data_IF_202749782718
#
_entry.id   IF_202749782718
#
_cell.length_a   1.000
_cell.length_b   1.000
_cell.length_c   1.000
_cell.angle_alpha   90.00
_cell.angle_beta   90.00
_cell.angle_gamma   90.00
#
_symmetry.space_group_name_H-M   'P 1'
#
loop_
_entity.id
_entity.type
_entity.pdbx_description
1 polymer ?
#
# COMPACT_ATOMS: atom_id res chain seq x y z
N UNK A 1 28.88 32.66 18.07
CA UNK A 1 29.16 31.11 18.02
C UNK A 1 28.60 30.56 18.89
N UNK A 2 28.14 31.27 19.96
CA UNK A 2 27.06 30.47 21.37
C UNK A 2 25.95 30.21 21.02
N UNK A 3 25.48 30.79 20.23
CA UNK A 3 23.59 30.70 19.74
C UNK A 3 23.64 29.11 18.91
N UNK A 4 24.23 28.88 18.08
CA UNK A 4 24.68 27.63 17.47
C UNK A 4 24.71 26.46 18.69
N UNK A 5 25.69 26.62 19.54
CA UNK A 5 26.20 25.94 20.36
C UNK A 5 24.93 25.44 21.34
N UNK A 6 24.01 26.44 21.71
CA UNK A 6 22.60 26.51 21.96
C UNK A 6 21.15 25.80 21.64
N UNK A 7 21.72 26.18 20.28
CA UNK A 7 20.50 25.27 19.42
C UNK A 7 21.16 23.65 19.22
N UNK A 8 22.26 23.36 19.03
CA UNK A 8 22.35 22.07 19.15
C UNK A 8 22.10 21.58 20.46
N UNK A 9 22.63 22.01 21.65
CA UNK A 9 22.45 21.28 22.37
C UNK A 9 21.04 21.19 23.26
N UNK A 10 20.09 22.52 22.55
CA UNK A 10 18.69 22.39 22.95
C UNK A 10 17.87 21.16 21.84
N UNK A 11 18.72 20.48 20.73
CA UNK A 11 17.80 19.62 19.67
C UNK A 11 18.47 18.25 20.44
N UNK A 12 19.82 18.51 20.95
CA UNK A 12 20.31 16.75 21.41
C UNK A 12 19.75 16.45 22.93
N UNK A 13 18.97 16.86 23.81
CA UNK A 13 17.85 17.47 24.96
C UNK A 13 16.54 16.88 24.08
N UNK A 14 16.44 17.23 22.88
CA UNK A 14 15.20 16.87 22.43
C UNK A 14 15.55 15.50 21.98
N UNK A 15 16.09 15.05 21.08
CA UNK A 15 16.60 13.83 20.60
C UNK A 15 16.58 12.60 22.00
N UNK A 16 17.11 13.04 23.15
CA UNK A 16 17.50 12.01 23.96
C UNK A 16 16.46 12.18 25.29
N UNK A 17 15.74 13.24 25.36
CA UNK A 17 14.16 12.66 25.33
C UNK A 17 13.32 11.68 24.71
N UNK A 18 13.58 12.05 23.55
CA UNK A 18 12.55 11.01 22.58
C UNK A 18 12.88 9.30 22.34
N UNK A 19 14.33 9.08 22.61
CA UNK A 19 15.14 7.95 22.62
C UNK A 19 14.58 7.45 23.67
N UNK A 20 14.66 8.08 24.90
CA UNK A 20 14.47 7.49 26.39
C UNK A 20 13.20 7.63 26.62
N UNK A 21 12.71 8.13 26.15
CA UNK A 21 11.12 8.24 26.85
C UNK A 21 9.76 6.62 26.74
N UNK A 22 9.78 6.23 27.99
CA UNK A 22 9.37 5.16 28.05
C UNK A 22 7.75 4.68 27.59
N UNK A 23 7.60 5.30 26.14
CA UNK A 23 6.35 5.14 25.76
C UNK A 23 6.38 6.03 24.17
N UNK A 24 7.79 5.50 23.87
CA UNK A 24 7.82 6.08 22.03
C UNK A 24 9.26 5.46 21.58
N UNK A 25 9.65 4.81 22.65
CA UNK A 25 10.37 3.78 21.70
C UNK A 25 10.06 2.50 21.31
N UNK A 26 8.80 2.67 20.20
CA UNK A 26 8.00 1.84 19.23
C UNK A 26 8.34 2.08 17.88
N UNK A 27 10.32 2.58 17.58
CA UNK A 27 11.02 1.99 16.43
C UNK A 27 11.93 0.35 16.52
N UNK A 28 10.70 -0.45 16.67
CA UNK A 28 11.23 -1.52 15.95
C UNK A 28 11.00 -2.54 17.21
N UNK A 29 9.74 -2.92 17.26
CA UNK A 29 9.36 -3.76 18.58
C UNK A 29 9.43 -5.50 17.56
N UNK A 30 10.42 -5.42 16.64
CA UNK A 30 10.67 -7.18 16.29
C UNK A 30 12.26 -7.38 16.92
N UNK A 31 11.61 -8.05 18.47
CA UNK A 31 13.34 -9.01 18.61
C UNK A 31 14.16 -7.93 19.58
N UNK A 32 14.24 -8.00 20.73
CA UNK A 32 14.62 -9.20 21.42
C UNK A 32 14.00 -8.77 23.29
N UNK A 33 12.98 -9.66 23.47
CA UNK A 33 13.09 -9.59 24.88
C UNK A 33 12.48 -11.41 24.59
N UNK A 34 13.47 -12.18 25.72
CA UNK A 34 13.74 -13.89 25.36
C UNK A 34 11.90 -13.76 25.96
N UNK A 35 11.41 -14.17 25.53
CA UNK A 35 9.95 -14.88 26.01
C UNK A 35 10.21 -16.16 25.81
N UNK A 36 9.62 -16.83 27.20
CA UNK A 36 9.85 -18.34 27.04
C UNK A 36 9.20 -19.50 26.04
N UNK A 37 9.73 -19.89 25.37
CA UNK A 37 9.37 -21.03 24.35
C UNK A 37 8.06 -21.40 24.63
N UNK A 38 7.14 -21.50 25.62
CA UNK A 38 5.78 -22.14 25.77
C UNK A 38 4.77 -20.99 26.31
N UNK A 39 4.99 -20.02 26.39
CA UNK A 39 3.74 -18.62 26.43
C UNK A 39 3.71 -18.61 24.57
N UNK A 40 2.43 -19.04 24.25
CA UNK A 40 1.46 -18.92 22.85
C UNK A 40 1.99 -17.26 22.45
N UNK A 41 3.02 -16.96 21.74
CA UNK A 41 3.13 -16.31 20.35
C UNK A 41 2.57 -15.65 19.71
N UNK A 42 1.22 -17.04 19.54
CA UNK A 42 0.03 -16.55 18.86
C UNK A 42 -1.04 -15.68 19.12
N UNK A 43 -0.99 -14.89 20.09
CA UNK A 43 -1.73 -13.52 20.67
C UNK A 43 -1.31 -12.67 20.70
N UNK A 44 0.35 -12.45 20.74
CA UNK A 44 0.83 -11.33 20.05
C UNK A 44 1.17 -11.12 18.78
N UNK A 45 1.16 -11.42 17.85
CA UNK A 45 1.43 -11.48 16.29
C UNK A 45 0.43 -11.47 15.40
N UNK A 46 -0.77 -11.46 15.72
CA UNK A 46 -1.84 -11.96 14.96
C UNK A 46 -2.27 -9.74 14.30
N UNK A 47 -0.98 -9.76 13.35
CA UNK A 47 -1.95 -8.07 12.50
C UNK A 47 -2.73 -8.28 12.09
N UNK A 48 -4.39 -7.10 13.23
CA UNK A 48 -5.19 -6.77 12.63
C UNK A 48 -5.65 -6.89 11.46
N UNK A 49 -5.84 -7.78 11.19
CA UNK A 49 -6.64 -7.77 9.17
C UNK A 49 -7.58 -6.52 9.37
N UNK A 50 -7.32 -6.22 7.78
CA UNK A 50 -8.43 -4.80 7.62
C UNK A 50 -8.53 -5.26 6.24
N UNK A 51 -9.67 -5.11 6.03
CA UNK A 51 -10.29 -4.69 4.63
C UNK A 51 -10.43 -3.32 3.84
N UNK A 52 -9.76 -3.34 2.97
CA UNK A 52 -10.14 -1.59 2.54
C UNK A 52 -11.58 -1.50 1.79
N UNK A 53 -11.84 -2.78 1.30
CA UNK A 53 -13.05 -2.63 0.65
C UNK A 53 -14.40 -2.36 1.22
N UNK A 54 -14.05 -3.14 2.61
CA UNK A 54 -15.41 -2.82 3.28
C UNK A 54 -15.40 -1.78 4.48
N UNK A 55 -13.99 -1.34 4.82
CA UNK A 55 -13.25 -0.27 5.53
C UNK A 55 -13.87 -0.79 7.35
N UNK A 56 -13.44 -2.16 7.40
CA UNK A 56 -14.02 -2.62 8.67
C UNK A 56 -12.55 -3.52 8.85
N UNK A 57 -12.01 -3.43 10.27
CA UNK A 57 -11.36 -4.04 11.22
C UNK A 57 -11.53 -5.39 11.40
N UNK A 58 -11.11 -5.88 11.46
CA UNK A 58 -11.20 -7.82 12.40
C UNK A 58 -12.25 -8.81 11.93
N UNK A 59 -12.31 -8.33 10.70
CA UNK A 59 -13.45 -9.18 9.77
C UNK A 59 -12.98 -10.23 9.11
N UNK A 60 -12.29 -9.66 8.01
CA UNK A 60 -11.46 -10.15 6.95
C UNK A 60 -10.56 -9.53 6.53
N UNK A 61 -9.39 -10.50 5.81
CA UNK A 61 -8.17 -9.76 4.60
C UNK A 61 -9.25 -9.15 3.64
N UNK A 62 -8.54 -8.18 2.68
CA UNK A 62 -8.90 -7.72 1.34
C UNK A 62 -8.98 -8.91 0.75
N UNK A 63 -8.17 -9.72 0.64
CA UNK A 63 -8.13 -10.67 -0.45
C UNK A 63 -9.07 -12.08 -0.46
N UNK A 64 -9.76 -12.06 1.06
CA UNK A 64 -11.10 -12.81 1.61
C UNK A 64 -12.46 -12.04 1.11
N UNK A 65 -12.66 -11.10 0.64
CA UNK A 65 -13.39 -10.37 0.59
C UNK A 65 -14.08 -11.14 -0.59
N UNK A 66 -15.67 -11.19 -0.15
CA UNK A 66 -16.44 -11.98 -1.22
C UNK A 66 -16.96 -10.47 -2.44
N UNK A 67 -16.68 -9.63 -1.98
CA UNK A 67 -17.50 -8.29 -2.84
C UNK A 67 -16.01 -7.97 -3.74
N UNK A 68 -14.95 -8.16 -3.20
CA UNK A 68 -13.32 -7.85 -4.15
C UNK A 68 -13.27 -8.81 -5.40
N UNK A 69 -13.88 -10.05 -4.81
CA UNK A 69 -14.00 -11.21 -5.59
C UNK A 69 -15.12 -11.08 -7.07
N UNK A 70 -16.35 -10.73 -6.32
CA UNK A 70 -17.14 -10.15 -7.43
C UNK A 70 -16.71 -8.55 -8.17
N UNK A 71 -16.04 -7.73 -7.71
CA UNK A 71 -15.53 -6.60 -8.62
C UNK A 71 -14.55 -7.20 -9.73
N UNK A 72 -13.37 -8.17 -9.37
CA UNK A 72 -13.02 -8.77 -9.79
C UNK A 72 -13.31 -9.79 -11.16
N UNK A 73 -14.75 -10.15 -10.91
CA UNK A 73 -15.39 -10.67 -12.34
C UNK A 73 -15.89 -9.79 -13.13
N UNK A 74 -16.31 -8.66 -12.33
CA UNK A 74 -17.01 -7.38 -12.84
C UNK A 74 -16.12 -6.59 -13.80
N UNK A 75 -14.66 -6.39 -13.11
CA UNK A 75 -13.78 -6.26 -14.36
C UNK A 75 -14.32 -6.50 -15.67
N UNK A 76 -13.79 -5.39 -16.81
CA UNK A 76 -13.84 -5.52 -18.30
C UNK A 76 -13.09 -7.08 -18.31
N UNK A 77 -13.73 -8.06 -18.86
CA UNK A 77 -13.27 -9.06 -19.41
C UNK A 77 -12.35 -8.93 -20.57
N UNK A 78 -11.44 -8.13 -20.40
CA UNK A 78 -10.84 -7.94 -21.27
C UNK A 78 -9.26 -9.19 -20.98
N UNK A 79 -9.71 -10.47 -21.38
CA UNK A 79 -8.64 -11.76 -21.73
C UNK A 79 -7.88 -11.51 -22.57
N UNK A 80 -6.98 -10.13 -22.87
CA UNK A 80 -6.14 -10.52 -23.63
C UNK A 80 -4.65 -10.60 -23.51
N UNK A 81 -4.08 -11.94 -24.44
CA UNK A 81 -2.94 -12.12 -23.82
C UNK A 81 -2.28 -11.01 -23.18
N UNK A 82 -1.63 -10.98 -22.15
CA UNK A 82 -0.35 -10.08 -21.79
C UNK A 82 0.50 -9.28 -22.84
N UNK A 83 0.59 -10.58 -23.46
CA UNK A 83 2.31 -10.11 -24.29
C UNK A 83 1.13 -9.45 -25.57
N UNK A 84 0.06 -9.56 -25.68
CA UNK A 84 -0.52 -8.87 -26.95
C UNK A 84 -0.19 -7.85 -27.23
N UNK A 85 0.20 -7.10 -28.09
CA UNK A 85 0.16 -5.66 -28.08
C UNK A 85 -1.24 -5.07 -28.56
N UNK A 86 -1.74 -3.70 -27.91
CA UNK A 86 -3.08 -3.53 -27.87
C UNK A 86 -3.15 -2.36 -28.89
N UNK A 87 -3.16 -2.53 -30.35
CA UNK A 87 -3.35 -2.07 -31.01
C UNK A 87 -4.06 -0.47 -31.00
N UNK A 88 -2.72 0.45 -31.43
CA UNK A 88 -3.08 2.50 -30.82
C UNK A 88 -3.34 3.22 -32.28
N UNK A 89 -4.31 4.35 -31.93
CA UNK A 89 -4.54 4.63 -33.33
C UNK A 89 -4.28 6.64 -33.36
N UNK A 90 -3.27 6.71 -33.63
CA UNK A 90 -3.02 8.08 -33.80
C UNK A 90 -3.81 9.35 -33.93
N UNK A 91 -4.84 8.69 -34.83
CA UNK A 91 -6.18 9.62 -35.75
C UNK A 91 -6.90 9.86 -34.33
N UNK A 92 -7.37 9.02 -33.30
CA UNK A 92 -8.28 8.92 -32.31
C UNK A 92 -7.53 9.38 -30.92
N UNK A 93 -6.26 8.77 -31.46
CA UNK A 93 -5.79 9.22 -29.79
C UNK A 93 -6.17 7.71 -28.62
N UNK A 94 -6.42 6.62 -29.31
CA UNK A 94 -6.61 5.44 -28.36
C UNK A 94 -6.69 4.11 -28.27
N UNK A 95 -6.89 3.35 -27.74
CA UNK A 95 -6.44 1.94 -28.02
C UNK A 95 -7.94 1.50 -28.44
N UNK A 96 -7.90 0.43 -29.78
CA UNK A 96 -8.72 -0.59 -30.20
C UNK A 96 -8.60 -0.78 -31.68
N UNK A 97 -7.92 0.00 -32.35
CA UNK A 97 -7.40 -0.06 -33.66
C UNK A 97 -6.36 0.19 -33.99
N UNK A 98 -5.47 0.04 -35.20
CA UNK A 98 -4.74 0.60 -35.68
C UNK A 98 -4.85 2.07 -36.55
N UNK A 99 -4.19 2.83 -36.72
CA UNK A 99 -4.06 4.10 -37.69
C UNK A 99 -4.74 3.80 -38.58
N UNK A 100 -4.17 3.06 -39.60
CA UNK A 100 -4.52 2.00 -41.04
C UNK A 100 -5.70 1.74 -41.10
N UNK A 101 -6.66 1.25 -39.88
CA UNK A 101 -8.02 0.64 -40.14
C UNK A 101 -9.22 1.32 -39.21
N UNK A 102 -8.40 2.98 -39.52
CA UNK A 102 -9.17 3.78 -38.69
C UNK A 102 -10.24 4.53 -40.02
N UNK A 103 -11.76 4.16 -39.71
CA UNK A 103 -12.83 4.51 -40.75
C UNK A 103 -13.07 6.56 -40.22
N UNK A 104 -12.16 7.44 -41.01
CA UNK A 104 -11.95 8.40 -41.03
C UNK A 104 -13.37 9.27 -41.52
N UNK A 105 -14.74 9.04 -40.53
CA UNK A 105 -15.57 9.80 -40.92
C UNK A 105 -15.90 10.81 -39.79
N UNK A 106 -15.05 11.79 -39.12
CA UNK A 106 -14.98 12.82 -38.75
C UNK A 106 -16.32 13.57 -39.71
N UNK A 107 -16.97 13.39 -39.08
CA UNK A 107 -18.40 14.41 -39.48
C UNK A 107 -18.38 15.51 -38.86
N UNK A 108 -18.03 16.32 -39.48
CA UNK A 108 -18.24 18.06 -38.81
C UNK A 108 -19.58 18.57 -39.09
#
# INVERSE_FOLDING_TARGET
>A
MEFLESIIANEEVEIDRFMNHPGLNCSNTLQENFVDPQSDISALRQLRKFCDVCEIFDAHDTEECELYKQELMNNSNYGGDPLAVRPYCDRCEMFGHLTESCSSVKES
#
